data_IF_327473829984
#
_entry.id   IF_327473829984
#
_cell.length_a   1.000
_cell.length_b   1.000
_cell.length_c   1.000
_cell.angle_alpha   90.00
_cell.angle_beta   90.00
_cell.angle_gamma   90.00
#
_symmetry.space_group_name_H-M   'P 1'
#
loop_
_entity.id
_entity.type
_entity.pdbx_description
1 polymer ?
#
# COMPACT_ATOMS: atom_id res chain seq x y z
N UNK A 1 3.34 27.81 6.17
CA UNK A 1 2.95 26.39 5.77
C UNK A 1 3.60 26.32 4.94
N UNK A 2 4.11 27.26 3.73
CA UNK A 2 5.11 26.91 2.81
C UNK A 2 6.37 26.96 2.73
N UNK A 3 7.33 26.21 2.68
CA UNK A 3 8.70 25.99 3.25
C UNK A 3 9.00 26.22 5.20
N UNK A 4 7.87 25.67 5.41
CA UNK A 4 8.01 24.45 6.93
C UNK A 4 8.57 23.40 7.55
N UNK A 5 8.28 23.06 8.27
CA UNK A 5 8.64 21.56 8.34
C UNK A 5 7.48 20.81 8.23
N UNK A 6 6.23 21.48 8.07
CA UNK A 6 5.11 20.76 7.59
C UNK A 6 5.10 20.34 6.54
N UNK A 7 5.74 20.64 5.80
CA UNK A 7 5.93 20.29 3.95
C UNK A 7 6.48 19.23 4.38
N UNK A 8 7.63 19.39 4.67
CA UNK A 8 8.59 18.13 4.72
C UNK A 8 7.76 17.38 5.83
N UNK A 9 7.20 16.89 6.63
CA UNK A 9 6.18 15.61 7.74
C UNK A 9 5.26 15.06 6.62
N UNK A 10 4.45 16.08 5.72
CA UNK A 10 3.40 16.01 4.81
C UNK A 10 3.95 15.00 4.41
N UNK A 11 5.78 15.34 3.11
CA UNK A 11 5.42 14.61 2.04
C UNK A 11 6.30 13.06 2.81
N UNK A 12 6.68 13.26 3.85
CA UNK A 12 7.40 12.07 4.75
C UNK A 12 5.72 11.27 4.81
N UNK A 13 4.95 11.58 5.71
CA UNK A 13 3.85 10.89 5.79
C UNK A 13 2.90 10.60 4.49
N UNK A 14 3.26 10.85 3.39
CA UNK A 14 2.65 9.93 2.00
C UNK A 14 3.48 9.31 1.44
N UNK A 15 4.83 9.63 1.11
CA UNK A 15 5.74 9.01 0.86
C UNK A 15 6.04 7.76 1.55
N UNK A 16 6.25 8.76 2.67
CA UNK A 16 6.83 6.57 3.60
C UNK A 16 5.51 5.78 3.42
N UNK A 17 4.20 6.55 3.94
CA UNK A 17 3.34 5.31 3.41
C UNK A 17 2.87 4.87 2.00
N UNK A 18 3.83 5.30 0.95
CA UNK A 18 3.27 4.26 -0.63
C UNK A 18 4.51 3.58 -0.74
N UNK A 19 5.99 4.02 -0.10
CA UNK A 19 6.63 3.57 -0.68
C UNK A 19 7.26 2.54 -0.04
N UNK A 20 7.54 2.96 1.50
CA UNK A 20 8.48 2.31 2.69
C UNK A 20 7.13 0.86 2.70
N UNK A 21 6.41 1.76 3.04
CA UNK A 21 4.82 0.55 3.60
C UNK A 21 4.61 -0.65 2.66
N UNK A 22 4.37 -0.13 1.21
CA UNK A 22 4.00 -0.79 0.35
C UNK A 22 5.20 -1.89 -0.36
N UNK A 23 6.48 -1.33 -0.18
CA UNK A 23 7.73 -1.65 -0.65
C UNK A 23 8.24 -3.17 0.57
N UNK A 24 8.24 -3.07 1.81
CA UNK A 24 7.75 -4.04 3.10
C UNK A 24 7.09 -4.86 2.81
N UNK A 25 5.41 -4.92 2.67
CA UNK A 25 4.26 -5.19 2.07
C UNK A 25 4.66 -6.60 0.63
N UNK A 26 5.32 -5.87 0.07
CA UNK A 26 5.57 -6.21 -1.65
C UNK A 26 6.58 -7.15 -1.15
N UNK A 27 7.83 -6.94 -0.35
CA UNK A 27 8.82 -8.43 0.45
C UNK A 27 7.97 -9.38 1.46
N UNK A 28 6.97 -8.99 2.16
CA UNK A 28 6.85 -10.30 2.64
C UNK A 28 5.87 -11.07 1.73
N UNK A 29 5.10 -10.28 1.10
CA UNK A 29 4.07 -11.31 -0.05
C UNK A 29 5.04 -11.56 -0.72
N UNK A 30 5.63 -11.23 -1.75
CA UNK A 30 6.58 -12.10 -2.83
C UNK A 30 7.70 -12.94 -2.24
N UNK A 31 8.10 -12.54 -0.97
CA UNK A 31 9.33 -13.47 -0.58
C UNK A 31 9.36 -15.02 -1.01
N UNK A 32 8.51 -15.59 -0.21
CA UNK A 32 8.27 -16.83 -0.70
C UNK A 32 7.91 -17.19 -1.97
N UNK A 33 7.50 -16.38 -3.08
CA UNK A 33 7.32 -16.82 -4.37
C UNK A 33 8.91 -16.53 -4.87
N UNK A 34 9.55 -15.75 -4.34
CA UNK A 34 11.05 -15.42 -5.49
C UNK A 34 12.22 -16.25 -4.62
N UNK A 35 11.81 -16.99 -3.49
CA UNK A 35 12.52 -17.91 -2.84
C UNK A 35 12.17 -18.98 -2.01
N UNK A 36 10.87 -19.16 -2.53
CA UNK A 36 10.08 -20.27 -1.57
C UNK A 36 10.36 -20.75 -0.71
N UNK A 37 10.20 -20.23 0.32
CA UNK A 37 11.13 -19.74 1.70
C UNK A 37 9.69 -18.75 2.41
N UNK A 38 9.03 -18.90 3.58
CA UNK A 38 8.51 -17.96 4.47
C UNK A 38 9.34 -17.30 5.40
N UNK A 39 9.05 -16.06 5.05
CA UNK A 39 10.11 -15.12 6.43
C UNK A 39 9.03 -15.45 7.90
N UNK A 40 10.04 -15.24 8.49
CA UNK A 40 9.61 -15.21 10.38
C UNK A 40 8.51 -14.01 10.54
N UNK A 41 7.29 -14.42 10.82
CA UNK A 41 5.92 -13.94 11.36
C UNK A 41 6.43 -12.85 12.40
N UNK A 42 7.14 -13.09 13.46
CA UNK A 42 7.45 -12.35 14.74
C UNK A 42 8.13 -11.69 14.48
N UNK A 43 9.40 -11.74 13.51
CA UNK A 43 10.09 -11.12 13.24
C UNK A 43 9.75 -9.65 12.24
N UNK A 44 8.52 -10.10 11.69
CA UNK A 44 7.89 -9.02 10.61
C UNK A 44 7.32 -8.54 11.41
N UNK A 45 6.42 -8.84 12.40
CA UNK A 45 5.89 -7.84 13.36
C UNK A 45 6.24 -7.34 14.21
N UNK A 46 7.77 -7.48 14.72
CA UNK A 46 8.76 -6.81 15.48
C UNK A 46 9.05 -5.67 14.31
N UNK A 47 9.63 -5.73 13.10
CA UNK A 47 9.74 -4.71 12.22
C UNK A 47 8.45 -3.57 11.91
N UNK A 48 7.48 -4.50 11.30
CA UNK A 48 6.48 -3.42 11.05
C UNK A 48 6.16 -2.36 12.40
N UNK A 49 5.94 -3.03 14.05
CA UNK A 49 5.70 -2.11 14.84
C UNK A 49 6.75 -1.02 15.26
N UNK A 50 8.08 -1.49 14.81
CA UNK A 50 9.09 -0.59 14.90
C UNK A 50 9.52 0.44 14.02
N UNK A 51 8.62 0.14 12.42
CA UNK A 51 8.53 1.33 11.70
C UNK A 51 7.28 1.70 12.39
N UNK A 52 6.34 1.06 12.50
CA UNK A 52 5.31 2.20 12.70
C UNK A 52 5.15 3.40 13.90
N UNK A 53 5.36 2.97 15.16
CA UNK A 53 6.02 3.96 16.13
C UNK A 53 7.00 4.94 16.15
N UNK A 54 8.55 4.58 15.00
CA UNK A 54 9.42 5.13 14.84
C UNK A 54 9.20 6.34 13.99
N UNK A 55 8.24 5.75 13.03
CA UNK A 55 8.14 6.65 12.18
C UNK A 55 6.53 8.12 12.31
N UNK A 56 5.67 7.56 13.02
CA UNK A 56 5.08 8.59 13.98
C UNK A 56 5.48 9.24 14.95
N UNK A 57 6.66 9.11 15.70
CA UNK A 57 7.29 9.61 16.55
C UNK A 57 7.88 10.52 16.11
N UNK A 58 8.64 10.50 14.73
CA UNK A 58 9.78 10.97 14.31
C UNK A 58 8.91 12.32 13.48
N UNK A 59 7.82 11.93 12.76
CA UNK A 59 6.99 12.81 12.08
C UNK A 59 6.01 13.52 12.27
N UNK A 60 5.08 13.20 13.31
CA UNK A 60 3.87 13.42 13.96
C UNK A 60 4.53 14.74 14.12
N UNK A 61 5.57 14.83 15.41
CA UNK A 61 5.87 15.87 15.79
C UNK A 61 6.11 17.10 14.97
N UNK A 62 7.12 16.78 13.64
CA UNK A 62 7.42 17.69 12.94
C UNK A 62 6.16 18.31 12.04
N UNK A 63 5.17 18.14 12.20
CA UNK A 63 4.00 18.96 11.54
C UNK A 63 3.83 19.83 12.76
N UNK A 64 3.35 19.70 14.07
CA UNK A 64 3.80 20.48 15.22
C UNK A 64 4.74 22.02 15.24
N UNK A 65 6.22 20.96 14.82
CA UNK A 65 6.68 22.49 14.68
C UNK A 65 6.95 22.76 13.63
N UNK A 66 6.45 22.45 12.50
CA UNK A 66 5.82 23.24 11.44
C UNK A 66 5.20 24.22 11.39
N UNK A 67 4.24 23.74 12.61
CA UNK A 67 3.04 24.92 12.73
C UNK A 67 3.33 25.45 13.45
N UNK A 68 4.39 25.98 14.87
CA UNK A 68 4.86 26.67 15.43
C UNK A 68 6.02 28.00 14.73
N UNK A 69 6.27 27.17 13.52
CA UNK A 69 7.45 28.00 12.45
C UNK A 69 8.36 27.89 11.83
N UNK A 70 8.85 26.42 12.55
CA UNK A 70 10.21 26.27 12.52
C UNK A 70 9.71 26.18 11.09
N UNK A 71 11.23 27.21 9.96
CA UNK A 71 11.40 26.79 8.34
C UNK A 71 12.44 25.20 8.09
N UNK A 72 12.35 25.18 6.71
CA UNK A 72 12.86 24.19 6.87
C UNK A 72 14.32 24.43 6.24
N UNK A 73 15.34 23.49 6.41
CA UNK A 73 16.80 23.68 6.06
C UNK A 73 17.89 24.41 6.79
N UNK A 74 17.29 24.70 8.09
CA UNK A 74 18.16 25.24 9.03
C UNK A 74 18.75 24.37 10.05
N UNK A 75 20.43 24.67 10.12
CA UNK A 75 20.83 23.74 10.46
C UNK A 75 20.89 23.86 11.92
N UNK A 76 21.48 25.44 12.44
CA UNK A 76 21.15 25.31 13.91
C UNK A 76 19.59 26.31 14.14
N UNK A 77 19.32 26.27 15.49
CA UNK A 77 18.21 27.08 15.94
C UNK A 77 18.33 27.71 17.83
N UNK A 78 17.89 28.68 17.93
CA UNK A 78 18.30 29.71 18.85
C UNK A 78 17.52 28.69 20.34
N UNK A 79 17.86 28.88 21.24
CA UNK A 79 17.21 27.82 22.69
C UNK A 79 15.75 28.66 22.64
N UNK A 80 16.15 29.69 22.64
CA UNK A 80 14.77 30.61 23.04
C UNK A 80 13.51 30.30 22.27
N UNK A 81 13.61 29.59 21.16
CA UNK A 81 12.51 29.61 20.65
C UNK A 81 11.60 28.64 20.66
N UNK A 82 11.93 27.78 21.88
CA UNK A 82 11.14 26.05 22.56
C UNK A 82 11.14 24.57 21.48
N UNK A 83 12.18 25.23 20.29
CA UNK A 83 12.24 23.87 19.51
C UNK A 83 12.67 22.54 19.47
N UNK A 84 13.48 22.51 20.84
CA UNK A 84 14.44 21.92 21.64
C UNK A 84 13.61 20.44 21.66
N UNK A 85 13.10 20.80 22.23
CA UNK A 85 12.21 19.68 22.81
C UNK A 85 11.68 18.52 21.93
N UNK A 86 11.13 19.01 20.49
CA UNK A 86 10.14 18.66 19.46
C UNK A 86 11.41 17.79 18.59
N UNK A 87 12.47 18.43 18.49
CA UNK A 87 14.00 17.99 17.95
C UNK A 87 14.29 16.77 18.48
N UNK A 88 14.97 17.02 19.21
CA UNK A 88 14.95 15.48 20.36
C UNK A 88 14.11 14.38 20.34
N UNK A 89 12.71 15.13 20.37
CA UNK A 89 11.62 13.40 20.31
C UNK A 89 11.70 12.67 18.77
N UNK A 90 12.07 13.74 17.72
CA UNK A 90 12.06 13.60 16.33
C UNK A 90 12.91 13.08 15.79
N UNK A 91 14.72 13.46 16.81
CA UNK A 91 16.13 12.51 16.24
C UNK A 91 15.39 10.88 17.32
N UNK A 92 15.05 11.26 18.19
CA UNK A 92 14.93 9.80 19.12
C UNK A 92 14.56 8.59 18.01
N UNK A 93 13.43 9.28 17.51
CA UNK A 93 12.29 8.51 16.17
C UNK A 93 13.83 7.75 15.71
N UNK A 94 13.69 9.03 15.02
CA UNK A 94 14.44 8.49 13.64
C UNK A 94 15.75 7.52 13.76
N UNK A 95 15.97 7.26 14.51
CA UNK A 95 17.10 6.39 15.23
C UNK A 95 16.39 4.87 15.99
N UNK A 96 15.33 4.77 16.18
CA UNK A 96 14.35 4.22 16.13
C UNK A 96 13.99 3.25 14.83
N UNK A 97 13.45 4.51 13.80
CA UNK A 97 13.16 3.99 12.35
C UNK A 97 14.68 3.56 11.85
N UNK A 98 15.68 4.45 12.02
CA UNK A 98 17.04 3.14 11.48
C UNK A 98 17.17 2.01 11.88
N UNK A 99 16.69 2.15 13.30
CA UNK A 99 17.11 0.52 13.68
C UNK A 99 16.03 -0.71 13.35
N UNK A 100 15.23 0.20 12.99
CA UNK A 100 13.87 -0.95 12.56
C UNK A 100 14.24 -1.65 11.20
N UNK A 101 15.06 -1.67 10.44
CA UNK A 101 15.64 -1.91 9.65
C UNK A 101 16.64 -3.70 9.91
N UNK A 102 17.05 -3.54 10.85
CA UNK A 102 17.99 -4.60 11.45
C UNK A 102 16.92 -5.39 11.71
N UNK A 103 15.47 -5.63 12.09
CA UNK A 103 14.73 -7.12 12.05
C UNK A 103 14.62 -7.50 10.56
N UNK A 104 14.29 -6.55 9.79
CA UNK A 104 14.22 -6.75 8.36
C UNK A 104 15.01 -7.58 7.96
N UNK A 105 16.55 -7.31 7.60
CA UNK A 105 17.79 -7.51 6.86
C UNK A 105 18.00 -8.85 7.62
N UNK A 106 17.79 -9.21 9.23
CA UNK A 106 17.95 -9.73 9.96
C UNK A 106 17.07 -11.08 9.27
N UNK A 107 15.53 -10.77 8.99
CA UNK A 107 14.54 -11.94 8.67
C UNK A 107 15.00 -12.29 7.47
N UNK A 108 15.23 -11.65 6.38
CA UNK A 108 15.31 -11.91 5.14
C UNK A 108 16.70 -13.07 5.09
N UNK A 109 17.62 -12.79 5.67
CA UNK A 109 19.03 -13.29 5.60
C UNK A 109 18.59 -14.69 6.55
N UNK A 110 17.94 -14.39 7.81
CA UNK A 110 17.42 -15.73 8.26
C UNK A 110 16.57 -16.75 7.74
N UNK A 111 15.90 -16.27 7.03
CA UNK A 111 14.73 -16.74 6.30
C UNK A 111 15.41 -17.30 5.01
N UNK A 112 16.07 -16.50 4.37
CA UNK A 112 16.33 -17.19 2.67
C UNK A 112 17.59 -18.90 3.04
N UNK A 113 18.16 -18.53 4.35
CA UNK A 113 19.33 -19.14 4.80
C UNK A 113 18.01 -20.72 5.50
N UNK A 114 17.21 -20.41 6.37
CA UNK A 114 17.03 -21.40 7.49
C UNK A 114 15.04 -21.08 7.47
N UNK A 115 14.51 -19.98 6.53
CA UNK A 115 13.04 -19.83 6.41
C UNK A 115 11.86 -21.28 6.06
N UNK A 116 10.93 -21.96 6.46
CA UNK A 116 10.28 -22.90 6.19
C UNK A 116 9.70 -23.14 5.04
N UNK A 117 9.86 -23.90 4.17
CA UNK A 117 9.73 -24.13 3.06
C UNK A 117 8.32 -23.77 2.64
N UNK A 118 8.37 -22.75 1.63
CA UNK A 118 6.65 -22.93 0.47
C UNK A 118 6.90 -23.85 -0.06
N UNK A 119 6.33 -25.36 0.11
CA UNK A 119 6.01 -26.27 -0.61
C UNK A 119 4.58 -26.06 -1.29
N UNK A 120 3.79 -25.66 -1.50
CA UNK A 120 2.62 -25.23 -2.11
C UNK A 120 2.10 -23.85 -2.78
N UNK A 121 1.88 -23.92 -4.54
CA UNK A 121 2.15 -22.82 -5.38
C UNK A 121 1.26 -21.54 -4.87
N UNK A 122 1.08 -21.56 -3.60
CA UNK A 122 -0.01 -20.38 -2.94
C UNK A 122 0.20 -20.37 -1.40
N UNK A 123 1.34 -19.78 -1.15
CA UNK A 123 1.54 -20.05 0.48
C UNK A 123 0.64 -18.95 1.62
N UNK A 124 -0.44 -18.33 0.71
CA UNK A 124 -1.08 -17.44 1.54
C UNK A 124 -2.71 -18.09 1.45
N UNK A 125 -2.78 -19.21 0.32
CA UNK A 125 -4.17 -19.72 0.30
C UNK A 125 -5.00 -19.02 -0.41
N UNK A 126 -5.10 -17.84 -0.40
CA UNK A 126 -6.34 -16.81 -1.48
C UNK A 126 -5.57 -16.25 -2.25
N UNK A 127 -4.54 -16.42 -3.36
CA UNK A 127 -4.10 -16.04 -4.10
C UNK A 127 -4.75 -15.77 -5.46
N UNK A 128 -4.93 -14.31 -5.95
CA UNK A 128 -5.73 -13.88 -6.91
C UNK A 128 -5.01 -14.03 -8.74
N UNK A 129 -4.29 -13.15 -8.49
CA UNK A 129 -3.19 -13.18 -9.82
C UNK A 129 -2.76 -13.93 -10.23
N UNK A 130 -2.86 -14.71 -11.40
CA UNK A 130 -1.54 -15.98 -12.34
C UNK A 130 -0.72 -15.96 -11.14
N UNK A 131 0.49 -15.16 -10.82
CA UNK A 131 1.09 -15.67 -10.20
C UNK A 131 1.29 -16.56 -8.95
N UNK A 132 -0.06 -17.22 -8.49
CA UNK A 132 0.08 -17.68 -7.51
C UNK A 132 -0.63 -18.95 -8.36
N UNK A 133 -0.58 -19.09 -9.43
CA UNK A 133 -0.73 -20.52 -10.16
C UNK A 133 0.19 -20.72 -10.70
N UNK A 134 1.28 -20.40 -10.29
CA UNK A 134 2.72 -21.59 -10.55
C UNK A 134 3.40 -21.64 -8.97
N UNK A 135 4.55 -22.28 -9.14
CA UNK A 135 5.11 -22.94 -8.11
C UNK A 135 6.02 -22.15 -7.38
N UNK A 136 6.42 -22.19 -6.31
CA UNK A 136 7.37 -21.35 -5.57
C UNK A 136 8.91 -22.36 -4.95
N UNK A 137 9.77 -21.48 -5.80
CA UNK A 137 9.97 -20.63 -6.61
C UNK A 137 9.63 -21.13 -7.99
N UNK A 138 9.21 -20.37 -9.02
CA UNK A 138 8.32 -20.11 -10.54
C UNK A 138 9.49 -21.13 -10.79
N UNK A 139 9.80 -21.82 -12.46
CA UNK A 139 10.86 -22.07 -13.05
C UNK A 139 11.52 -21.31 -14.10
N UNK A 140 12.31 -21.18 -14.75
CA UNK A 140 12.77 -20.40 -15.57
C UNK A 140 12.47 -19.72 -16.73
N UNK A 141 11.07 -20.42 -17.31
CA UNK A 141 9.98 -19.68 -18.20
C UNK A 141 8.51 -19.62 -17.62
N UNK A 142 8.70 -19.18 -16.19
CA UNK A 142 7.75 -18.72 -15.32
C UNK A 142 6.17 -19.48 -15.11
N UNK A 143 5.97 -20.40 -16.10
CA UNK A 143 4.59 -21.09 -16.09
C UNK A 143 5.10 -22.78 -16.49
N UNK A 144 4.63 -23.66 -16.16
CA UNK A 144 4.49 -25.03 -16.58
C UNK A 144 2.78 -25.27 -17.77
N UNK A 145 2.01 -24.64 -16.82
CA UNK A 145 0.52 -24.84 -17.14
C UNK A 145 -0.13 -23.32 -17.03
N UNK A 146 -0.77 -22.70 -18.31
CA UNK A 146 -1.04 -21.73 -17.45
C UNK A 146 -2.95 -22.47 -17.48
N UNK A 147 -3.65 -21.59 -16.46
CA UNK A 147 -5.42 -22.14 -16.05
C UNK A 147 -5.66 -20.92 -16.96
N UNK A 148 -7.42 -21.24 -17.10
CA UNK A 148 -7.87 -20.89 -18.29
C UNK A 148 -8.15 -19.30 -17.15
N UNK A 149 -7.79 -18.49 -18.06
CA UNK A 149 -8.38 -17.04 -17.52
C UNK A 149 -9.82 -16.56 -17.89
N UNK A 150 -10.84 -16.98 -16.95
CA UNK A 150 -12.36 -16.26 -16.93
C UNK A 150 -12.50 -14.96 -15.97
N UNK A 151 -12.03 -14.35 -15.88
CA UNK A 151 -12.18 -13.43 -14.62
C UNK A 151 -10.57 -12.48 -13.86
N UNK A 152 -10.68 -11.56 -13.50
CA UNK A 152 -10.01 -10.67 -12.30
C UNK A 152 -8.67 -11.64 -11.70
N UNK A 153 -9.34 -12.94 -11.39
CA UNK A 153 -8.39 -13.74 -10.51
C UNK A 153 -8.80 -15.42 -10.56
N UNK A 154 -8.14 -15.25 -11.65
CA UNK A 154 -7.56 -16.31 -12.71
C UNK A 154 -6.69 -17.55 -11.67
N UNK A 155 -6.06 -17.26 -10.59
CA UNK A 155 -5.40 -18.15 -9.39
C UNK A 155 -6.69 -18.96 -7.99
N UNK A 156 -7.50 -18.06 -8.55
CA UNK A 156 -8.24 -18.57 -6.98
C UNK A 156 -9.46 -19.26 -7.22
N UNK A 157 -9.79 -19.06 -9.32
CA UNK A 157 -10.66 -19.63 -9.64
C UNK A 157 -10.46 -21.46 -9.57
N UNK A 158 -8.98 -21.32 -9.86
CA UNK A 158 -8.17 -22.61 -10.86
C UNK A 158 -8.52 -23.41 -9.05
N UNK A 159 -8.02 -22.76 -7.58
CA UNK A 159 -7.84 -23.49 -6.77
C UNK A 159 -9.12 -23.91 -6.17
N UNK A 160 -9.84 -23.06 -6.27
CA UNK A 160 -11.43 -23.17 -5.68
C UNK A 160 -12.99 -23.23 -6.82
N UNK A 161 -12.97 -24.18 -7.10
CA UNK A 161 -13.68 -24.49 -8.40
C UNK A 161 -14.89 -24.22 -7.79
N UNK A 162 -15.88 -24.99 -6.69
CA UNK A 162 -16.46 -25.08 -5.98
C UNK A 162 -17.37 -23.95 -5.58
N UNK A 163 -16.15 -22.33 -5.74
CA UNK A 163 -16.91 -21.05 -5.92
C UNK A 163 -17.48 -20.29 -6.96
N UNK A 164 -16.88 -21.03 -8.10
CA UNK A 164 -17.33 -20.68 -9.13
C UNK A 164 -18.68 -19.73 -10.17
N UNK A 165 -19.47 -21.01 -9.26
CA UNK A 165 -21.13 -20.45 -9.53
C UNK A 165 -21.70 -19.20 -8.57
N UNK A 166 -20.84 -18.93 -7.18
CA UNK A 166 -21.02 -18.07 -6.48
C UNK A 166 -20.53 -16.65 -7.08
N UNK A 167 -19.49 -16.95 -7.08
CA UNK A 167 -18.50 -15.85 -7.83
C UNK A 167 -19.09 -15.01 -8.78
N UNK A 168 -19.12 -16.12 -10.11
CA UNK A 168 -20.59 -15.53 -11.29
C UNK A 168 -22.00 -14.51 -10.97
N UNK A 169 -22.85 -15.09 -9.82
CA UNK A 169 -23.62 -14.47 -9.23
C UNK A 169 -23.04 -12.88 -8.26
N UNK A 170 -21.93 -12.96 -7.60
CA UNK A 170 -21.82 -12.31 -7.35
C UNK A 170 -21.57 -10.73 -8.34
N UNK A 171 -20.66 -11.34 -9.60
CA UNK A 171 -20.44 -10.16 -10.66
C UNK A 171 -21.77 -9.85 -11.09
N UNK A 172 -22.86 -10.36 -11.06
CA UNK A 172 -24.07 -9.57 -11.62
C UNK A 172 -24.97 -8.65 -10.52
N UNK A 173 -24.27 -9.17 -9.49
CA UNK A 173 -25.34 -8.47 -8.21
C UNK A 173 -24.91 -6.90 -8.36
N UNK A 174 -24.01 -6.49 -8.23
CA UNK A 174 -23.08 -5.05 -8.64
C UNK A 174 -23.42 -4.10 -9.35
N UNK A 175 -23.49 -4.86 -10.59
CA UNK A 175 -23.88 -4.31 -11.94
C UNK A 175 -25.23 -4.08 -12.13
N UNK A 176 -26.24 -3.95 -11.37
CA UNK A 176 -26.97 -3.57 -11.22
C UNK A 176 -27.46 -2.16 -10.45
N UNK A 177 -26.24 -1.37 -9.68
CA UNK A 177 -26.35 -0.64 -8.82
C UNK A 177 -25.77 0.52 -9.71
N UNK A 178 -25.12 0.13 -10.57
CA UNK A 178 -24.55 1.00 -11.77
C UNK A 178 -25.16 1.46 -12.83
N UNK A 179 -25.82 0.82 -13.49
CA UNK A 179 -26.73 1.21 -14.62
C UNK A 179 -28.14 1.87 -14.11
N UNK A 180 -28.81 2.12 -13.08
CA UNK A 180 -29.28 3.25 -12.16
C UNK A 180 -29.61 4.20 -12.28
N UNK A 181 -28.21 5.19 -12.81
CA UNK A 181 -28.40 6.46 -13.23
C UNK A 181 -29.11 6.42 -14.31
N UNK A 182 -30.46 7.24 -14.13
CA UNK A 182 -31.26 7.33 -15.34
C UNK A 182 -30.58 8.53 -16.04
N UNK A 183 -29.96 8.67 -17.61
CA UNK A 183 -29.74 9.83 -17.73
C UNK A 183 -31.04 10.74 -18.09
N UNK A 184 -31.04 12.04 -16.59
CA UNK A 184 -32.02 12.87 -16.85
C UNK A 184 -32.12 13.17 -18.01
N UNK A 185 -33.33 12.82 -18.66
CA UNK A 185 -33.38 13.85 -20.05
C UNK A 185 -34.08 15.05 -19.42
N UNK A 186 -32.78 15.66 -20.16
CA UNK A 186 -33.44 17.28 -20.16
C UNK A 186 -34.33 18.07 -20.85
N UNK A 187 -35.87 18.62 -20.31
CA UNK A 187 -36.75 18.59 -21.32
C UNK A 187 -36.02 19.63 -21.95
N UNK A 188 -36.38 19.36 -23.50
CA UNK A 188 -36.43 20.24 -24.41
C UNK A 188 -37.26 21.73 -24.36
N UNK A 189 -36.87 22.42 -24.00
CA UNK A 189 -37.61 23.63 -23.83
C UNK A 189 -38.38 23.74 -25.16
N UNK A 190 -39.27 23.78 -25.46
CA UNK A 190 -40.32 24.06 -26.58
C UNK A 190 -41.00 24.76 -26.64
N UNK A 191 -40.45 25.87 -26.25
CA UNK A 191 -41.46 27.37 -25.88
C UNK A 191 -41.34 28.50 -27.62
N UNK A 192 -42.32 27.99 -28.37
CA UNK A 192 -42.52 28.39 -29.58
C UNK A 192 -43.32 29.66 -29.72
N UNK A 193 -42.73 30.74 -29.79
CA UNK A 193 -43.89 31.50 -29.72
C UNK A 193 -42.88 33.16 -30.89
N UNK A 194 -43.73 33.20 -32.05
CA UNK A 194 -42.77 34.40 -33.01
C UNK A 194 -42.97 35.67 -32.44
N UNK A 195 -42.02 36.16 -33.33
CA UNK A 195 -42.26 37.90 -33.35
C UNK A 195 -40.94 38.43 -34.12
N UNK A 196 -41.28 38.35 -35.44
CA UNK A 196 -40.84 39.43 -36.17
C UNK A 196 -39.98 40.39 -36.93
N UNK A 197 -39.40 40.24 -37.81
CA UNK A 197 -39.10 41.37 -38.74
C UNK A 197 -37.71 42.26 -38.44
N UNK A 198 -36.31 42.31 -38.98
CA UNK A 198 -35.67 43.12 -39.98
C UNK A 198 -35.18 44.17 -39.10
N UNK A 199 -33.37 44.07 -39.13
CA UNK A 199 -32.73 44.97 -39.87
C UNK A 199 -30.65 44.73 -39.51
#
# INVERSE_FOLDING_TARGET
LNDSYFVVAHFHYVLFGTIVFAAYGGIYFWFPKMTGRMLDEKLGKLNFWMTFIGFHTTFLVQHWLGNIGMPRRYVDYEAINGWETLNTISTIGSFILGASLLPLIWNVIKSWRYGELAVEDDPWGYGNSLEWATSCPPPRHNFIEIPRIRSERPAFEAHYPHLAERLQAEKHVNRGRHEEIPIVDRPSDDSGSGGSLSR
#
